data_IF_324821196593
#
_entry.id   IF_324821196593
#
_cell.length_a   1.000
_cell.length_b   1.000
_cell.length_c   1.000
_cell.angle_alpha   90.00
_cell.angle_beta   90.00
_cell.angle_gamma   90.00
#
_symmetry.space_group_name_H-M   'P 1'
#
loop_
_entity.id
_entity.type
_entity.pdbx_description
1 polymer ?
#
# COMPACT_ATOMS: atom_id res chain seq x y z
N UNK A 1 37.06 20.56 -17.39
CA UNK A 1 36.40 19.40 -17.29
C UNK A 1 35.35 19.76 -16.18
N UNK A 2 35.08 20.54 -15.52
CA UNK A 2 33.82 20.83 -14.77
C UNK A 2 32.95 20.93 -15.38
N UNK A 3 32.38 21.99 -16.77
CA UNK A 3 31.51 22.36 -17.12
C UNK A 3 30.35 21.19 -18.02
N UNK A 4 31.52 20.04 -18.66
CA UNK A 4 30.82 19.00 -19.65
C UNK A 4 30.03 18.06 -18.16
N UNK A 5 30.76 17.79 -17.14
CA UNK A 5 30.39 17.55 -16.04
C UNK A 5 28.62 17.56 -15.51
N UNK A 6 28.74 19.03 -15.09
CA UNK A 6 27.58 19.95 -14.74
C UNK A 6 26.42 19.76 -16.11
N UNK A 7 26.76 19.84 -17.55
CA UNK A 7 25.87 19.85 -18.14
C UNK A 7 25.00 18.38 -18.63
N UNK A 8 26.13 17.54 -17.98
CA UNK A 8 26.02 16.01 -18.09
C UNK A 8 24.94 15.24 -17.09
N UNK A 9 25.07 15.98 -15.67
CA UNK A 9 24.67 15.37 -14.54
C UNK A 9 23.30 16.08 -14.45
N UNK A 10 23.07 17.78 -14.81
CA UNK A 10 21.57 18.41 -15.41
C UNK A 10 20.77 17.58 -16.12
N UNK A 11 20.98 17.33 -17.47
CA UNK A 11 20.30 15.97 -18.20
C UNK A 11 20.04 14.81 -17.33
N UNK A 12 20.66 13.78 -16.63
CA UNK A 12 20.61 13.05 -16.33
C UNK A 12 19.24 13.38 -15.15
N UNK A 13 19.42 14.25 -14.46
CA UNK A 13 18.78 15.01 -13.19
C UNK A 13 17.42 15.25 -13.79
N UNK A 14 17.54 15.86 -15.07
CA UNK A 14 15.80 16.42 -15.23
C UNK A 14 15.22 15.16 -15.98
N UNK A 15 15.71 13.86 -17.02
CA UNK A 15 15.66 12.73 -17.13
C UNK A 15 14.71 11.51 -15.77
N UNK A 16 15.45 12.04 -14.56
CA UNK A 16 15.44 11.31 -13.32
C UNK A 16 14.03 11.98 -12.94
N UNK A 17 13.81 13.35 -12.80
CA UNK A 17 12.63 14.14 -12.35
C UNK A 17 11.39 13.78 -13.79
N UNK A 18 11.70 13.77 -14.70
CA UNK A 18 10.54 13.16 -15.40
C UNK A 18 9.91 11.72 -15.36
N UNK A 19 10.67 11.03 -14.96
CA UNK A 19 10.39 9.63 -15.15
C UNK A 19 10.48 9.16 -13.72
N UNK A 20 10.73 9.75 -12.21
CA UNK A 20 10.56 9.71 -10.70
C UNK A 20 9.72 10.39 -10.06
N UNK A 21 9.95 11.42 -10.42
CA UNK A 21 9.68 12.63 -9.57
C UNK A 21 8.17 13.43 -9.91
N UNK A 22 8.13 13.18 -11.61
CA UNK A 22 6.81 13.67 -12.07
C UNK A 22 5.94 12.48 -12.72
N UNK A 23 6.22 11.36 -12.16
CA UNK A 23 5.21 10.20 -12.36
C UNK A 23 3.99 10.52 -10.85
N UNK A 24 3.07 10.65 -11.07
CA UNK A 24 1.89 10.44 -9.93
C UNK A 24 2.21 9.91 -8.81
N UNK A 25 2.41 10.79 -7.56
CA UNK A 25 3.16 10.24 -6.27
C UNK A 25 2.66 8.74 -6.35
N UNK A 26 3.80 7.87 -6.38
CA UNK A 26 4.47 6.40 -5.64
C UNK A 26 3.60 6.19 -3.93
N UNK A 27 3.58 7.36 -3.37
CA UNK A 27 2.39 7.18 -1.89
C UNK A 27 1.24 8.15 -2.14
N UNK A 28 0.08 7.92 -2.28
CA UNK A 28 -1.11 8.49 -2.34
C UNK A 28 -1.81 8.82 -0.81
N UNK A 29 -1.57 9.29 -0.03
CA UNK A 29 -2.10 9.38 1.62
C UNK A 29 -3.31 8.99 1.43
N UNK A 30 -4.43 9.56 0.55
CA UNK A 30 -5.73 9.62 0.08
C UNK A 30 -6.18 8.02 0.10
N UNK A 31 -5.54 7.29 -0.49
CA UNK A 31 -5.49 6.08 -0.60
C UNK A 31 -5.12 4.96 0.09
N UNK A 32 -3.82 5.55 0.74
CA UNK A 32 -3.50 4.76 1.94
C UNK A 32 -4.47 4.78 3.06
N UNK A 33 -5.01 5.72 3.48
CA UNK A 33 -5.68 5.95 4.65
C UNK A 33 -7.19 5.27 4.03
N UNK A 34 -7.70 5.03 3.13
CA UNK A 34 -9.18 4.24 2.54
C UNK A 34 -9.06 3.02 2.63
N UNK A 35 -7.88 2.65 2.29
CA UNK A 35 -6.74 0.71 2.09
C UNK A 35 -6.59 0.42 3.46
N UNK A 36 -6.45 1.14 4.36
CA UNK A 36 -6.08 0.43 6.20
C UNK A 36 -7.56 0.81 6.43
N UNK A 37 -8.75 1.80 6.09
CA UNK A 37 -10.26 1.44 6.69
C UNK A 37 -10.69 0.26 5.83
N UNK A 38 -10.67 -0.15 4.59
CA UNK A 38 -11.43 -1.38 4.09
C UNK A 38 -10.76 -2.52 4.83
N UNK A 39 -9.48 -2.53 4.71
CA UNK A 39 -8.68 -3.81 5.23
C UNK A 39 -9.02 -3.86 7.05
N UNK A 40 -9.23 -3.22 7.72
CA UNK A 40 -9.33 -3.00 9.19
C UNK A 40 -11.33 -3.86 9.31
N UNK A 41 -11.94 -3.23 8.15
CA UNK A 41 -13.31 -3.54 8.24
C UNK A 41 -13.28 -5.17 7.91
N UNK A 42 -12.34 -5.28 6.81
CA UNK A 42 -12.35 -6.93 6.60
C UNK A 42 -11.82 -7.60 7.80
N UNK A 43 -10.85 -7.29 8.50
CA UNK A 43 -10.42 -7.83 9.82
C UNK A 43 -11.40 -8.29 11.02
N UNK A 44 -11.93 -6.81 10.94
CA UNK A 44 -12.87 -6.93 12.43
C UNK A 44 -14.32 -7.89 11.66
N UNK A 45 -14.84 -7.71 10.63
CA UNK A 45 -16.36 -8.84 10.45
C UNK A 45 -15.38 -9.87 10.30
N UNK A 46 -14.30 -10.62 10.07
CA UNK A 46 -13.81 -11.93 9.85
C UNK A 46 -13.23 -12.42 11.27
N UNK A 47 -12.41 -11.60 12.15
CA UNK A 47 -11.90 -11.92 12.81
C UNK A 47 -12.55 -11.11 14.53
N UNK A 48 -13.03 -10.37 14.28
CA UNK A 48 -13.91 -9.69 15.49
C UNK A 48 -12.95 -8.39 15.52
N UNK A 49 -12.73 -7.51 16.52
CA UNK A 49 -12.61 -6.12 17.11
C UNK A 49 -10.96 -6.14 17.51
N UNK A 50 -10.08 -5.11 17.01
CA UNK A 50 -8.79 -5.46 17.44
C UNK A 50 -8.40 -5.34 18.52
N UNK A 51 -8.93 -5.18 19.56
CA UNK A 51 -9.00 -4.85 21.01
C UNK A 51 -8.57 -6.29 21.50
N UNK A 52 -10.06 -6.73 21.08
CA UNK A 52 -9.81 -8.49 21.70
C UNK A 52 -8.99 -8.84 21.00
N UNK A 53 -8.57 -8.77 20.13
CA UNK A 53 -7.86 -10.07 18.97
C UNK A 53 -6.22 -9.34 20.04
N UNK A 54 -5.98 -8.33 20.34
CA UNK A 54 -4.65 -8.08 20.62
C UNK A 54 -5.16 -8.24 22.28
N UNK A 55 -5.66 -8.53 22.74
CA UNK A 55 -6.04 -9.14 24.69
C UNK A 55 -5.93 -10.46 24.80
N UNK A 56 -6.38 -11.45 23.75
CA UNK A 56 -6.38 -12.41 23.62
C UNK A 56 -5.28 -13.24 23.42
N UNK A 57 -4.41 -14.16 24.66
CA UNK A 57 -2.96 -14.94 24.54
C UNK A 57 -3.78 -15.93 23.47
N UNK A 58 -4.38 -16.77 23.45
CA UNK A 58 -3.91 -17.86 22.18
C UNK A 58 -5.52 -17.90 21.91
N UNK A 59 -5.26 -17.75 20.10
CA UNK A 59 -6.83 -17.56 19.38
C UNK A 59 -6.30 -18.82 18.19
N UNK A 60 -7.01 -19.40 18.03
CA UNK A 60 -7.20 -20.52 16.91
C UNK A 60 -8.30 -20.16 16.12
N UNK A 61 -7.36 -20.06 14.91
CA UNK A 61 -8.00 -19.87 13.75
C UNK A 61 -8.58 -20.83 12.94
N UNK A 62 -9.97 -20.30 12.75
CA UNK A 62 -10.81 -21.63 12.15
C UNK A 62 -10.37 -21.73 10.57
N UNK A 63 -10.39 -23.34 9.85
CA UNK A 63 -10.27 -23.12 8.62
C UNK A 63 -10.84 -22.02 7.41
N UNK A 64 -12.52 -21.79 8.12
CA UNK A 64 -12.58 -21.18 7.47
C UNK A 64 -13.01 -19.90 7.20
N UNK A 65 -12.04 -19.35 8.41
CA UNK A 65 -11.24 -18.04 8.21
C UNK A 65 -9.67 -17.60 7.64
N UNK A 66 -9.37 -18.37 7.25
CA UNK A 66 -7.91 -18.64 6.70
C UNK A 66 -8.07 -17.24 5.40
N UNK A 67 -7.33 -16.72 5.39
CA UNK A 67 -7.12 -15.70 4.21
C UNK A 67 -6.47 -16.18 2.64
N UNK A 68 -7.25 -15.73 1.60
CA UNK A 68 -6.69 -16.85 0.37
C UNK A 68 -5.46 -15.48 -0.28
N UNK A 69 -4.12 -16.22 -1.24
CA UNK A 69 -3.48 -15.29 -1.38
C UNK A 69 -3.45 -14.34 -1.71
N UNK A 70 -5.32 -13.92 -3.09
CA UNK A 70 -5.10 -12.65 -3.32
C UNK A 70 -6.33 -12.07 -3.21
N UNK A 71 -6.63 -12.72 -1.73
CA UNK A 71 -8.02 -11.92 -1.44
C UNK A 71 -8.23 -10.73 -0.47
N UNK A 72 -6.83 -10.28 0.12
CA UNK A 72 -6.68 -8.81 0.22
C UNK A 72 -6.19 -7.77 -1.03
N UNK A 73 -5.85 -8.29 -2.37
CA UNK A 73 -6.00 -7.58 -3.18
C UNK A 73 -6.90 -7.40 -4.21
N UNK A 74 -7.98 -8.30 -3.95
CA UNK A 74 -9.09 -8.18 -4.61
C UNK A 74 -10.22 -7.09 -3.77
N UNK A 75 -9.82 -7.35 -2.40
CA UNK A 75 -10.63 -6.46 -1.57
C UNK A 75 -9.84 -4.60 -2.17
N UNK A 76 -8.92 -4.84 -2.70
CA UNK A 76 -8.49 -3.32 -2.64
C UNK A 76 -9.30 -3.15 -4.04
N UNK A 77 -9.07 -3.61 -4.73
CA UNK A 77 -9.53 -3.43 -6.46
C UNK A 77 -10.89 -3.32 -6.27
N UNK A 78 -11.89 -4.42 -5.57
CA UNK A 78 -13.13 -4.24 -5.52
C UNK A 78 -13.52 -2.19 -4.97
N UNK A 79 -12.61 -1.77 -4.47
CA UNK A 79 -12.84 -0.59 -3.73
C UNK A 79 -11.90 0.59 -4.65
N UNK A 80 -11.52 0.25 -5.89
CA UNK A 80 -10.59 1.32 -6.82
C UNK A 80 -9.37 1.84 -5.59
N UNK A 81 -9.00 1.19 -4.66
CA UNK A 81 -8.17 2.00 -4.17
C UNK A 81 -6.69 1.11 -4.36
N UNK A 82 -6.91 0.23 -5.51
CA UNK A 82 -5.51 -0.20 -6.20
C UNK A 82 -4.51 1.21 -6.54
N UNK A 83 -3.46 1.30 -5.96
CA UNK A 83 -2.58 2.03 -6.45
C UNK A 83 -1.34 1.60 -7.71
N UNK A 84 -1.70 0.25 -7.30
CA UNK A 84 -0.44 -0.58 -8.37
C UNK A 84 -1.66 -1.10 -9.95
#
# INVERSE_FOLDING_TARGET
LGASFTVSMTNIQNRKRQHVVEQWPTYNPINQTKRKAYLEAFMTERFGPADARMATRYYRVKPEQNIDTDELQQILIKHHVSDL
#
